data_IF_787651118646
#
_entry.id   IF_787651118646
#
_cell.length_a   1.000
_cell.length_b   1.000
_cell.length_c   1.000
_cell.angle_alpha   90.00
_cell.angle_beta   90.00
_cell.angle_gamma   90.00
#
_symmetry.space_group_name_H-M   'P 1'
#
loop_
_entity.id
_entity.type
_entity.pdbx_description
1 polymer ?
#
# COMPACT_ATOMS: atom_id res chain seq x y z
N UNK A 1 39.95 -63.33 11.24
CA UNK A 1 38.78 -63.55 10.13
C UNK A 1 39.81 -62.49 9.27
N UNK A 2 39.97 -63.10 8.09
CA UNK A 2 39.80 -63.71 6.87
C UNK A 2 39.02 -62.44 6.24
N UNK A 3 40.18 -61.54 5.25
CA UNK A 3 40.17 -61.28 3.83
C UNK A 3 38.73 -60.33 3.20
N UNK A 4 39.33 -58.76 2.70
CA UNK A 4 39.64 -58.78 1.03
C UNK A 4 38.64 -59.65 0.45
N UNK A 5 37.83 -58.39 -0.56
CA UNK A 5 38.58 -58.02 -2.02
C UNK A 5 37.49 -57.59 -2.54
N UNK A 6 37.62 -56.43 -4.05
CA UNK A 6 37.28 -55.79 -4.96
C UNK A 6 35.45 -56.51 -5.46
N UNK A 7 34.81 -55.78 -5.93
CA UNK A 7 34.56 -55.62 -7.27
C UNK A 7 33.11 -55.36 -8.10
N UNK A 8 32.93 -54.45 -8.98
CA UNK A 8 32.09 -53.70 -10.14
C UNK A 8 31.41 -54.79 -10.33
N UNK A 9 29.85 -54.01 -10.59
CA UNK A 9 29.12 -54.78 -11.81
C UNK A 9 28.43 -53.62 -12.77
N UNK A 10 28.52 -53.44 -13.61
CA UNK A 10 27.63 -52.76 -14.59
C UNK A 10 26.71 -53.51 -15.37
N UNK A 11 25.33 -53.17 -15.41
CA UNK A 11 24.51 -53.23 -16.64
C UNK A 11 23.04 -52.46 -16.25
N UNK A 12 22.79 -51.65 -17.08
CA UNK A 12 22.96 -51.50 -18.74
C UNK A 12 21.01 -52.08 -18.86
N UNK A 13 19.84 -51.51 -19.25
CA UNK A 13 18.99 -51.77 -20.18
C UNK A 13 17.76 -51.66 -20.13
N UNK A 14 16.65 -50.72 -20.58
CA UNK A 14 15.21 -50.56 -21.26
C UNK A 14 14.17 -51.32 -19.80
N UNK A 15 13.16 -50.61 -19.66
CA UNK A 15 12.18 -49.78 -20.97
C UNK A 15 11.50 -48.93 -20.40
N UNK A 16 11.36 -47.74 -21.07
CA UNK A 16 10.32 -46.96 -20.78
C UNK A 16 8.58 -47.38 -21.09
N UNK A 17 7.66 -46.98 -20.22
CA UNK A 17 6.52 -46.94 -20.71
C UNK A 17 6.14 -45.50 -21.13
N UNK A 18 6.14 -44.62 -22.37
CA UNK A 18 5.21 -43.11 -22.90
C UNK A 18 3.92 -43.96 -22.56
N UNK A 19 3.11 -43.30 -21.12
CA UNK A 19 2.11 -42.82 -21.03
C UNK A 19 1.77 -41.14 -21.26
N UNK A 20 1.19 -41.20 -22.21
CA UNK A 20 0.29 -40.02 -22.69
C UNK A 20 -1.12 -39.80 -22.02
N UNK A 21 -0.85 -39.63 -20.79
CA UNK A 21 -2.04 -39.12 -19.99
C UNK A 21 -2.31 -37.75 -20.03
N UNK A 22 -3.27 -36.85 -21.11
CA UNK A 22 -4.17 -36.05 -20.51
C UNK A 22 -5.02 -36.11 -19.81
N UNK A 23 -4.74 -35.02 -18.63
CA UNK A 23 -5.31 -34.72 -17.51
C UNK A 23 -4.90 -33.83 -16.76
N UNK A 24 -5.75 -32.28 -16.38
CA UNK A 24 -4.97 -31.35 -15.75
C UNK A 24 -4.42 -32.02 -14.22
N UNK A 25 -4.11 -30.50 -13.66
CA UNK A 25 -3.86 -30.46 -11.49
C UNK A 25 -2.76 -31.02 -11.07
N UNK A 26 -1.53 -29.87 -11.14
CA UNK A 26 -1.68 -29.99 -9.87
C UNK A 26 -1.24 -28.04 -9.90
N UNK A 27 -2.06 -27.76 -9.46
CA UNK A 27 -1.68 -26.18 -8.66
C UNK A 27 -0.78 -26.63 -8.02
N UNK A 28 0.38 -26.36 -7.90
CA UNK A 28 1.82 -26.19 -7.00
C UNK A 28 0.86 -24.96 -6.37
N UNK A 29 0.58 -25.21 -4.65
CA UNK A 29 0.07 -24.37 -4.51
C UNK A 29 1.80 -23.42 -3.77
N UNK A 30 2.00 -22.34 -3.91
CA UNK A 30 3.57 -21.92 -3.35
C UNK A 30 2.82 -21.54 -2.38
N UNK A 31 3.35 -22.47 -0.98
CA UNK A 31 3.06 -22.06 0.25
C UNK A 31 3.36 -20.42 0.66
N UNK A 32 2.72 -19.59 0.35
CA UNK A 32 3.33 -17.93 0.73
C UNK A 32 3.07 -18.23 2.20
N UNK A 33 4.36 -18.50 2.92
CA UNK A 33 3.94 -18.62 4.11
C UNK A 33 3.99 -17.31 4.67
N UNK A 34 3.04 -16.03 5.05
CA UNK A 34 2.86 -14.78 4.61
C UNK A 34 2.51 -14.37 6.16
N UNK A 35 3.47 -13.91 6.90
CA UNK A 35 2.99 -13.41 8.45
C UNK A 35 1.95 -12.35 8.51
N UNK A 36 0.26 -12.70 8.41
CA UNK A 36 -0.77 -12.43 8.53
C UNK A 36 -0.88 -10.95 9.17
N UNK A 37 -0.27 -10.89 10.26
CA UNK A 37 -0.39 -9.88 11.27
C UNK A 37 0.57 -8.71 11.11
N UNK A 38 1.62 -8.55 10.53
CA UNK A 38 2.91 -7.58 10.39
C UNK A 38 2.80 -6.97 8.94
N UNK A 39 2.19 -7.63 7.95
CA UNK A 39 2.47 -7.40 6.62
C UNK A 39 1.90 -5.55 6.45
N UNK A 40 1.34 -5.15 7.06
CA UNK A 40 0.03 -4.23 7.02
C UNK A 40 0.74 -2.83 8.09
N UNK A 41 1.13 -3.15 9.64
CA UNK A 41 1.37 -2.49 10.34
C UNK A 41 2.46 -1.00 9.72
N UNK A 42 3.38 -1.35 8.86
CA UNK A 42 4.08 -0.12 8.13
C UNK A 42 4.25 0.01 6.69
N UNK A 43 3.10 0.14 6.36
CA UNK A 43 2.79 0.86 5.10
C UNK A 43 2.93 0.67 3.84
N UNK A 44 3.99 -0.27 3.90
CA UNK A 44 4.53 -0.76 2.85
C UNK A 44 4.91 -2.79 2.54
N UNK A 45 3.18 -3.00 2.13
CA UNK A 45 3.88 -3.96 1.19
C UNK A 45 4.68 -3.92 0.15
N UNK A 46 5.82 -4.55 -0.04
CA UNK A 46 6.33 -4.04 -0.81
C UNK A 46 5.79 -4.42 -2.58
N UNK A 47 6.27 -4.32 -3.40
CA UNK A 47 5.83 -4.28 -4.83
C UNK A 47 5.69 -5.65 -5.50
N UNK A 48 6.93 -7.02 -4.36
CA UNK A 48 6.60 -7.72 -5.07
C UNK A 48 5.92 -8.70 -4.37
N UNK A 49 5.54 -8.74 -3.51
CA UNK A 49 4.38 -9.00 -2.53
C UNK A 49 2.88 -8.85 -3.54
N UNK A 50 2.51 -7.34 -3.67
CA UNK A 50 1.83 -7.25 -4.54
C UNK A 50 1.24 -8.35 -5.49
N UNK A 51 2.43 -8.01 -6.07
CA UNK A 51 2.80 -8.94 -7.29
C UNK A 51 2.55 -10.73 -6.86
N UNK A 52 2.77 -11.25 -6.32
CA UNK A 52 2.61 -12.57 -5.73
C UNK A 52 1.42 -12.85 -5.42
N UNK A 53 0.28 -11.89 -4.72
CA UNK A 53 -0.57 -11.61 -4.37
C UNK A 53 -1.53 -12.11 -5.53
N UNK A 54 -1.27 -11.22 -6.35
CA UNK A 54 -2.14 -10.89 -7.94
C UNK A 54 -1.69 -12.02 -8.89
N UNK A 55 -0.57 -12.62 -8.98
CA UNK A 55 -0.71 -13.66 -9.62
C UNK A 55 -1.44 -14.88 -9.35
N UNK A 56 -1.51 -14.84 -7.89
CA UNK A 56 -2.07 -16.15 -6.92
C UNK A 56 -3.56 -16.13 -7.25
N UNK A 57 -4.21 -14.92 -6.97
CA UNK A 57 -5.51 -14.68 -7.18
C UNK A 57 -6.31 -14.01 -8.02
N UNK A 58 -5.65 -12.87 -8.59
CA UNK A 58 -5.95 -12.43 -9.83
C UNK A 58 -5.23 -11.95 -10.73
N UNK A 59 -4.35 -12.86 -11.72
CA UNK A 59 -3.73 -12.91 -12.71
C UNK A 59 -4.08 -12.33 -14.02
N UNK A 60 -5.62 -12.20 -14.12
CA UNK A 60 -5.94 -11.56 -15.09
C UNK A 60 -5.90 -9.60 -14.65
N UNK A 61 -6.17 -9.75 -13.46
CA UNK A 61 -5.36 -7.85 -13.62
C UNK A 61 -4.09 -7.60 -13.15
N UNK A 62 -2.95 -8.16 -13.61
CA UNK A 62 -1.41 -8.27 -13.03
C UNK A 62 -1.42 -6.31 -14.12
N UNK A 63 -1.40 -6.62 -15.22
CA UNK A 63 -1.51 -5.49 -16.27
C UNK A 63 -1.86 -3.89 -15.49
N UNK A 64 -2.92 -3.81 -14.97
CA UNK A 64 -3.25 -3.07 -14.37
C UNK A 64 -2.72 -2.72 -13.14
N UNK A 65 -2.58 -3.57 -12.20
CA UNK A 65 -1.53 -3.99 -10.89
C UNK A 65 -0.28 -3.25 -11.29
N UNK A 66 0.28 -3.65 -11.85
CA UNK A 66 2.04 -3.25 -12.77
C UNK A 66 1.86 -1.63 -12.67
N UNK A 67 1.20 -1.33 -13.63
CA UNK A 67 1.13 0.02 -14.20
C UNK A 67 1.08 0.92 -12.99
N UNK A 68 -0.32 0.62 -11.71
CA UNK A 68 -0.53 1.38 -10.90
C UNK A 68 0.83 1.41 -9.79
N UNK A 69 1.30 0.21 -9.56
CA UNK A 69 2.70 0.08 -8.43
C UNK A 69 3.79 1.01 -9.29
N UNK A 70 3.92 1.10 -10.27
CA UNK A 70 5.21 2.26 -11.65
C UNK A 70 4.55 3.29 -11.81
N UNK A 71 3.43 3.82 -11.26
CA UNK A 71 3.10 4.91 -11.18
C UNK A 71 3.12 5.25 -9.66
N UNK A 72 2.94 4.48 -8.35
CA UNK A 72 3.35 4.85 -7.03
C UNK A 72 4.81 5.33 -7.05
N UNK A 73 5.89 4.25 -7.81
CA UNK A 73 7.08 4.35 -7.37
C UNK A 73 7.68 5.22 -8.11
N UNK A 74 7.37 5.91 -9.24
CA UNK A 74 7.62 7.34 -9.62
C UNK A 74 7.50 8.55 -9.21
N UNK A 75 6.18 8.26 -8.19
CA UNK A 75 5.37 9.65 -7.35
C UNK A 75 6.30 9.43 -6.11
N UNK A 76 6.70 8.44 -5.42
CA UNK A 76 8.09 8.13 -4.45
C UNK A 76 9.45 8.89 -4.85
N UNK A 77 9.52 8.52 -5.63
CA UNK A 77 10.81 9.02 -6.38
C UNK A 77 10.89 10.54 -6.71
N UNK A 78 9.61 10.76 -6.64
CA UNK A 78 9.73 12.61 -7.17
C UNK A 78 9.59 12.95 -5.35
N UNK A 79 9.54 12.45 -4.61
CA UNK A 79 9.22 13.13 -3.36
C UNK A 79 11.10 13.26 -2.80
N UNK A 80 11.62 12.11 -3.41
CA UNK A 80 12.94 12.13 -3.40
C UNK A 80 14.11 13.01 -3.63
N UNK A 81 13.48 13.77 -4.88
CA UNK A 81 14.31 14.73 -5.51
C UNK A 81 14.39 16.18 -4.41
N UNK A 82 15.44 16.42 -4.24
CA UNK A 82 15.98 17.31 -3.57
C UNK A 82 15.19 18.90 -3.68
N UNK A 83 15.00 19.28 -4.93
CA UNK A 83 14.01 20.13 -5.39
C UNK A 83 12.92 20.48 -4.54
N UNK A 84 12.22 18.83 -4.64
CA UNK A 84 10.46 18.91 -4.22
C UNK A 84 10.83 18.82 -3.05
N UNK A 85 11.75 18.30 -1.85
CA UNK A 85 12.06 18.17 -0.37
C UNK A 85 12.01 19.91 -0.27
N UNK A 86 12.60 20.62 -0.94
CA UNK A 86 12.93 21.93 -0.42
C UNK A 86 11.35 23.22 -0.75
N UNK A 87 10.77 22.39 -1.56
CA UNK A 87 9.35 23.14 -2.38
C UNK A 87 8.68 23.03 -0.79
N UNK A 88 8.43 21.34 -0.61
CA UNK A 88 7.87 21.01 0.58
C UNK A 88 8.27 21.59 1.98
N UNK A 89 9.58 22.03 1.75
CA UNK A 89 9.42 22.19 3.46
C UNK A 89 9.45 23.54 3.49
N UNK A 90 9.64 24.48 2.08
CA UNK A 90 8.95 25.89 1.63
C UNK A 90 7.66 26.24 2.47
N UNK A 91 6.93 25.25 1.58
CA UNK A 91 5.12 25.21 1.66
C UNK A 91 5.00 24.96 2.82
N UNK A 92 5.29 24.11 3.76
CA UNK A 92 4.71 23.90 5.34
C UNK A 92 5.43 24.95 6.39
N UNK A 93 6.80 25.63 5.61
CA UNK A 93 6.99 27.22 6.82
C UNK A 93 5.88 28.10 6.38
N UNK A 94 5.85 28.34 4.94
CA UNK A 94 4.44 29.18 4.66
C UNK A 94 3.26 29.29 5.12
N UNK A 95 2.51 27.90 5.60
CA UNK A 95 1.37 27.46 5.80
C UNK A 95 1.79 27.33 7.47
N UNK A 96 2.61 27.26 7.81
CA UNK A 96 2.82 27.38 9.31
C UNK A 96 2.95 29.06 9.35
N UNK A 97 3.39 30.05 9.21
CA UNK A 97 3.08 31.09 9.49
C UNK A 97 2.07 31.83 8.98
N UNK A 98 1.30 31.58 8.02
CA UNK A 98 -0.44 31.58 7.93
C UNK A 98 -1.52 31.27 9.07
N UNK A 99 -1.00 30.15 9.14
CA UNK A 99 -2.00 29.63 10.50
C UNK A 99 -1.31 30.66 11.45
N UNK A 100 -0.10 31.27 11.90
CA UNK A 100 0.31 31.49 13.48
C UNK A 100 -0.33 33.06 13.28
N UNK A 101 0.11 33.87 11.65
CA UNK A 101 -0.73 35.07 11.86
C UNK A 101 -2.32 35.26 11.34
N UNK A 102 -2.85 34.20 11.68
CA UNK A 102 -4.66 33.90 11.44
C UNK A 102 -4.82 34.06 13.09
N UNK A 103 -4.21 33.06 13.65
CA UNK A 103 -4.19 32.77 15.07
C UNK A 103 -4.18 34.31 15.83
N UNK A 104 -3.22 35.02 15.58
CA UNK A 104 -2.61 36.00 16.64
C UNK A 104 -4.28 37.46 15.79
N UNK A 105 -4.54 37.31 14.96
CA UNK A 105 -5.54 37.98 14.47
C UNK A 105 -6.85 37.81 15.03
N UNK A 106 -7.21 36.38 15.17
CA UNK A 106 -7.87 35.90 15.78
C UNK A 106 -7.39 36.67 17.92
N UNK A 107 -7.12 36.41 17.88
CA UNK A 107 -6.43 36.76 19.29
C UNK A 107 -7.10 38.40 19.64
N UNK A 108 -6.21 39.35 18.65
CA UNK A 108 -6.34 40.66 18.68
C UNK A 108 -7.84 40.94 19.02
N UNK A 109 -9.09 40.07 17.74
CA UNK A 109 -10.16 40.15 17.75
C UNK A 109 -11.06 40.38 19.13
N UNK A 110 -10.84 38.88 19.42
CA UNK A 110 -11.29 38.82 20.90
C UNK A 110 -10.49 39.96 21.92
N UNK A 111 -9.48 40.63 22.07
CA UNK A 111 -8.90 41.53 22.88
C UNK A 111 -9.74 42.73 22.59
N UNK A 112 -9.92 42.96 21.55
CA UNK A 112 -11.00 44.35 20.73
C UNK A 112 -12.20 43.97 21.13
N UNK A 113 -12.93 43.15 21.80
CA UNK A 113 -14.23 42.55 21.97
C UNK A 113 -15.13 42.39 21.03
N UNK A 114 -14.63 42.10 19.25
CA UNK A 114 -15.49 42.41 18.03
C UNK A 114 -15.88 40.80 17.61
N UNK A 115 -15.06 39.57 18.55
CA UNK A 115 -16.19 38.65 18.42
C UNK A 115 -16.15 37.66 20.16
N UNK A 116 -16.93 37.12 20.27
CA UNK A 116 -17.28 36.62 21.52
C UNK A 116 -15.91 35.43 21.68
N UNK A 117 -15.99 35.28 23.34
CA UNK A 117 -15.01 33.69 23.44
C UNK A 117 -15.65 32.55 22.89
N UNK A 118 -17.00 32.46 22.67
CA UNK A 118 -17.57 31.03 21.66
C UNK A 118 -17.26 31.02 20.26
N UNK A 119 -17.47 32.44 19.93
CA UNK A 119 -16.77 32.67 18.58
C UNK A 119 -15.44 32.09 18.41
N UNK A 120 -14.35 33.06 19.39
CA UNK A 120 -12.95 32.99 18.81
C UNK A 120 -12.77 31.11 19.42
N UNK A 121 -13.26 30.29 20.41
CA UNK A 121 -13.42 28.88 20.14
C UNK A 121 -13.65 28.09 18.95
N UNK A 122 -14.89 28.72 18.10
CA UNK A 122 -15.23 28.08 16.64
C UNK A 122 -14.44 27.89 15.65
N UNK A 123 -13.48 29.48 15.60
CA UNK A 123 -12.90 29.65 14.62
C UNK A 123 -11.82 28.99 15.03
N UNK A 124 -11.14 29.31 16.12
CA UNK A 124 -9.78 28.22 16.48
C UNK A 124 -10.25 27.09 16.32
N UNK A 125 -11.25 26.23 16.22
CA UNK A 125 -11.34 25.07 15.73
C UNK A 125 -11.37 24.46 14.50
N UNK A 126 -11.76 25.33 13.66
CA UNK A 126 -11.68 25.58 11.95
C UNK A 126 -9.91 25.42 11.71
N UNK A 127 -9.04 26.73 12.06
CA UNK A 127 -7.94 26.64 11.97
C UNK A 127 -7.28 25.26 12.83
N UNK A 128 -6.95 25.44 13.47
CA UNK A 128 -6.71 23.44 13.85
C UNK A 128 -7.13 22.46 12.98
N UNK A 129 -8.28 22.49 12.15
CA UNK A 129 -8.36 21.69 11.50
C UNK A 129 -7.27 21.11 10.72
N UNK A 130 -7.41 20.07 10.56
CA UNK A 130 -6.08 19.60 10.06
C UNK A 130 -6.65 19.47 8.68
N UNK A 131 -6.10 19.44 7.43
CA UNK A 131 -6.40 19.08 5.82
C UNK A 131 -6.73 17.36 6.09
N UNK A 132 -7.72 16.38 5.77
CA UNK A 132 -8.20 15.51 6.03
C UNK A 132 -7.45 14.69 4.33
N UNK A 133 -6.82 13.94 4.69
CA UNK A 133 -6.07 13.08 3.42
C UNK A 133 -7.58 12.17 3.00
N UNK A 134 -8.31 11.69 4.40
CA UNK A 134 -9.08 10.82 3.56
C UNK A 134 -10.44 11.32 4.45
N UNK A 135 -11.70 10.43 4.13
CA UNK A 135 -12.73 11.13 4.98
C UNK A 135 -12.82 9.93 6.14
N UNK A 136 -14.00 10.27 6.78
CA UNK A 136 -13.94 9.36 8.50
C UNK A 136 -14.21 8.17 7.57
N UNK A 137 -15.33 7.84 6.54
CA UNK A 137 -15.77 6.78 6.48
C UNK A 137 -15.07 6.19 5.69
N UNK A 138 -14.30 7.27 4.28
CA UNK A 138 -13.13 5.90 3.56
C UNK A 138 -12.09 5.47 4.54
N UNK A 139 -11.75 6.38 5.95
CA UNK A 139 -11.03 5.24 6.97
C UNK A 139 -11.59 4.10 7.24
N UNK A 140 -12.03 4.20 7.65
CA UNK A 140 -13.45 2.83 8.22
C UNK A 140 -13.40 1.81 7.00
N UNK A 141 -13.71 1.99 5.68
CA UNK A 141 -13.77 1.12 4.70
C UNK A 141 -12.94 0.26 4.54
N UNK A 142 -11.22 1.52 4.68
CA UNK A 142 -9.35 0.78 4.25
C UNK A 142 -9.61 -0.13 5.69
N UNK A 143 -9.87 0.31 6.78
CA UNK A 143 -9.53 -0.68 8.12
C UNK A 143 -10.42 -1.70 7.80
N UNK A 144 -11.37 -1.83 7.72
CA UNK A 144 -12.24 -2.80 7.09
C UNK A 144 -11.88 -3.89 6.21
N UNK A 145 -11.47 -3.48 4.76
CA UNK A 145 -10.64 -3.82 4.04
C UNK A 145 -9.17 -4.73 4.55
N UNK A 146 -8.84 -3.83 5.24
CA UNK A 146 -7.46 -4.45 6.03
C UNK A 146 -7.48 -5.84 6.92
N UNK A 147 -8.79 -5.38 7.54
CA UNK A 147 -9.27 -6.77 8.27
C UNK A 147 -9.66 -7.49 7.58
N UNK A 148 -10.40 -7.98 6.95
CA UNK A 148 -10.70 -9.08 5.60
C UNK A 148 -10.12 -9.31 4.83
N UNK A 149 -9.08 -8.42 4.50
CA UNK A 149 -7.70 -9.35 4.01
C UNK A 149 -7.29 -10.05 4.70
N UNK A 150 -6.76 -9.56 6.13
CA UNK A 150 -6.02 -10.55 6.94
C UNK A 150 -6.94 -12.00 7.08
N UNK A 151 -8.26 -11.64 7.56
CA UNK A 151 -8.66 -12.38 7.82
C UNK A 151 -9.17 -13.78 6.92
N UNK A 152 -9.10 -13.52 5.66
CA UNK A 152 -8.72 -14.45 4.40
C UNK A 152 -7.67 -14.54 4.15
N UNK A 153 -6.41 -14.42 4.66
CA UNK A 153 -5.15 -14.61 4.10
C UNK A 153 -5.23 -15.81 5.40
N UNK A 154 -5.41 -15.36 6.46
CA UNK A 154 -5.32 -16.56 8.07
C UNK A 154 -6.04 -17.57 7.50
N UNK A 155 -6.93 -17.77 7.12
CA UNK A 155 -8.05 -18.98 6.36
C UNK A 155 -8.00 -19.35 5.14
N UNK A 156 -6.33 -19.00 4.23
CA UNK A 156 -6.30 -18.89 2.98
C UNK A 156 -7.54 -19.06 2.00
N UNK A 157 -8.63 -17.84 2.10
CA UNK A 157 -10.28 -17.92 1.68
C UNK A 157 -9.38 -17.31 0.12
N UNK A 158 -9.04 -18.08 -0.88
CA UNK A 158 -8.50 -17.84 -2.55
C UNK A 158 -9.84 -16.74 -2.72
N UNK A 159 -11.12 -17.18 -2.62
CA UNK A 159 -12.09 -16.87 -3.31
C UNK A 159 -12.38 -15.05 -2.96
N UNK A 160 -12.10 -14.98 -1.45
CA UNK A 160 -12.28 -13.88 -0.89
C UNK A 160 -11.34 -12.56 -0.96
N UNK A 161 -10.11 -13.35 -1.34
CA UNK A 161 -8.29 -12.64 -2.11
C UNK A 161 -8.82 -12.42 -3.18
N UNK A 162 -9.17 -12.79 -4.38
CA UNK A 162 -9.75 -12.47 -5.65
C UNK A 162 -11.01 -11.56 -5.49
N UNK A 163 -11.91 -11.05 -4.81
CA UNK A 163 -12.78 -10.02 -4.72
C UNK A 163 -12.23 -8.78 -4.45
N UNK A 164 -11.21 -8.84 -3.13
CA UNK A 164 -10.74 -7.90 -1.84
C UNK A 164 -9.67 -7.63 -2.97
N UNK A 165 -8.51 -7.90 -3.71
CA UNK A 165 -7.40 -7.03 -4.44
C UNK A 165 -8.27 -6.63 -5.40
N UNK A 166 -9.00 -6.47 -6.55
CA UNK A 166 -9.90 -5.35 -6.62
C UNK A 166 -9.83 -3.93 -6.22
N UNK A 167 -10.53 -4.25 -5.34
CA UNK A 167 -10.89 -2.99 -4.13
C UNK A 167 -9.49 -2.23 -3.39
N UNK A 168 -8.31 -3.62 -3.18
CA UNK A 168 -6.83 -2.92 -2.85
C UNK A 168 -6.46 -1.53 -4.07
N UNK A 169 -6.59 -2.62 -5.07
CA UNK A 169 -6.31 -1.73 -6.36
C UNK A 169 -6.73 -0.63 -6.63
N UNK A 170 -8.09 -0.32 -6.55
CA UNK A 170 -9.33 1.07 -6.64
C UNK A 170 -8.26 2.17 -5.66
N UNK A 171 -8.30 1.49 -4.28
CA UNK A 171 -7.52 2.17 -3.57
C UNK A 171 -6.01 2.70 -3.41
N UNK A 172 -5.41 2.17 -4.35
CA UNK A 172 -4.07 2.37 -4.75
C UNK A 172 -4.12 3.45 -5.88
N UNK A 173 -5.33 3.44 -6.80
CA UNK A 173 -5.32 4.45 -7.74
C UNK A 173 -5.45 5.98 -7.36
N UNK A 174 -6.70 5.76 -6.11
CA UNK A 174 -7.42 6.97 -5.65
C UNK A 174 -5.61 7.52 -4.70
N UNK A 175 -4.71 6.30 -4.37
CA UNK A 175 -4.05 6.97 -3.26
C UNK A 175 -2.94 7.80 -4.43
N UNK A 176 -2.59 7.31 -5.66
CA UNK A 176 -1.73 7.60 -6.27
C UNK A 176 -2.35 8.91 -6.61
N UNK A 177 -3.10 9.29 -7.41
CA UNK A 177 -3.85 10.48 -7.60
C UNK A 177 -3.87 11.63 -6.54
N UNK A 178 -4.43 11.57 -5.32
CA UNK A 178 -4.00 12.27 -4.29
C UNK A 178 -2.88 12.30 -4.39
N UNK A 179 -1.49 11.78 -4.32
CA UNK A 179 -0.07 11.81 -4.15
C UNK A 179 0.76 13.05 -5.28
N UNK A 180 -0.46 12.84 -6.60
CA UNK A 180 -0.09 13.67 -7.83
C UNK A 180 -0.62 14.92 -7.60
N UNK A 181 -1.57 14.95 -7.30
CA UNK A 181 -2.43 16.26 -7.21
C UNK A 181 -1.55 17.38 -5.94
N UNK A 182 -0.99 16.58 -4.93
CA UNK A 182 -0.32 17.26 -3.67
C UNK A 182 1.11 17.77 -3.88
N UNK A 183 2.06 16.46 -5.17
CA UNK A 183 3.12 17.24 -5.63
C UNK A 183 3.26 17.93 -6.57
N UNK A 184 1.87 18.37 -7.35
CA UNK A 184 1.99 18.95 -8.09
C UNK A 184 1.28 20.94 -7.13
N UNK A 185 0.44 20.25 -6.07
CA UNK A 185 0.56 21.89 -5.23
C UNK A 185 1.43 22.29 -4.47
N UNK A 186 2.92 21.31 -4.19
CA UNK A 186 3.76 21.60 -3.86
C UNK A 186 5.08 22.27 -4.66
N UNK A 187 4.47 22.10 -5.92
CA UNK A 187 5.40 22.55 -6.93
C UNK A 187 5.02 23.94 -7.56
N UNK A 188 3.85 24.43 -7.53
CA UNK A 188 3.34 25.12 -8.53
C UNK A 188 2.96 26.27 -7.24
N UNK A 189 3.18 26.17 -5.73
CA UNK A 189 3.17 27.35 -4.56
C UNK A 189 4.87 27.35 -3.94
#
# INVERSE_FOLDING_TARGET
MKNVWLAFFTALVLTMPSTVAAAGQSGEAVDVHMPAGHMWKHRALDEQKWMEMVQTYTPEQIGEWKKVLEERKTLRQQLDDEKVKRAIKAHCKQMKKEREAALDRLIDQLADKKITKEQFKQELKQLHKKKRWMTKEEKQRLHMLHEQTRQAMENNDKEAMAKLLPQWLDHMKKENERLAKWLQEVKEG
#
